data_IF_891099654037
#
_entry.id   IF_891099654037
#
_cell.length_a   1.000
_cell.length_b   1.000
_cell.length_c   1.000
_cell.angle_alpha   90.00
_cell.angle_beta   90.00
_cell.angle_gamma   90.00
#
_symmetry.space_group_name_H-M   'P 1'
#
loop_
_entity.id
_entity.type
_entity.pdbx_description
1 polymer ?
#
# COMPACT_ATOMS: atom_id res chain seq x y z
N UNK A 1 -40.63 30.27 29.12
CA UNK A 1 -39.30 31.07 28.30
C UNK A 1 -37.70 30.56 28.33
N UNK A 2 -38.27 29.09 28.23
CA UNK A 2 -36.73 28.00 27.95
C UNK A 2 -37.25 27.08 26.80
N UNK A 3 -37.19 27.39 25.44
CA UNK A 3 -37.60 27.06 23.94
C UNK A 3 -36.18 27.59 22.99
N UNK A 4 -34.90 27.50 23.38
CA UNK A 4 -34.13 28.40 22.26
C UNK A 4 -32.93 27.41 22.33
N UNK A 5 -32.70 26.88 23.40
CA UNK A 5 -31.65 26.25 23.58
C UNK A 5 -31.03 24.73 23.11
N UNK A 6 -31.72 24.32 22.24
CA UNK A 6 -31.45 23.10 21.98
C UNK A 6 -30.84 22.90 20.07
N UNK A 7 -31.31 24.11 19.72
CA UNK A 7 -31.46 24.00 17.96
C UNK A 7 -29.89 24.68 17.94
N UNK A 8 -29.11 25.46 18.83
CA UNK A 8 -27.96 25.66 18.71
C UNK A 8 -26.59 24.62 19.25
N UNK A 9 -27.22 23.44 19.44
CA UNK A 9 -26.00 22.75 20.41
C UNK A 9 -25.89 21.59 18.91
N UNK A 10 -26.92 21.58 17.40
CA UNK A 10 -26.90 20.70 16.69
C UNK A 10 -25.70 21.17 15.36
N UNK A 11 -25.39 22.84 15.89
CA UNK A 11 -24.80 23.69 14.21
C UNK A 11 -23.52 23.39 14.74
N UNK A 12 -22.74 22.86 15.54
CA UNK A 12 -21.28 22.31 16.02
C UNK A 12 -20.84 21.24 15.52
N UNK A 13 -21.87 19.92 15.27
CA UNK A 13 -21.26 18.71 14.59
C UNK A 13 -20.70 18.93 13.31
N UNK A 14 -20.83 19.57 12.65
CA UNK A 14 -20.22 19.52 11.03
C UNK A 14 -18.53 20.04 11.01
N UNK A 15 -18.29 20.91 12.05
CA UNK A 15 -17.07 20.77 12.33
C UNK A 15 -16.10 19.92 13.34
N UNK A 16 -16.83 18.83 14.14
CA UNK A 16 -16.01 18.50 15.08
C UNK A 16 -14.88 17.01 14.52
N UNK A 17 -15.68 16.43 13.01
CA UNK A 17 -15.52 15.49 12.78
C UNK A 17 -14.44 15.62 12.04
N UNK A 18 -14.17 17.04 10.58
CA UNK A 18 -13.19 17.52 10.25
C UNK A 18 -11.86 17.70 11.57
N UNK A 19 -11.93 18.57 12.22
CA UNK A 19 -11.25 18.91 13.47
C UNK A 19 -10.47 17.29 14.38
N UNK A 20 -11.14 16.19 14.36
CA UNK A 20 -10.58 14.62 15.39
C UNK A 20 -9.95 14.15 13.66
N UNK A 21 -10.30 14.68 12.80
CA UNK A 21 -9.81 14.05 11.12
C UNK A 21 -8.34 14.30 11.18
N UNK A 22 -8.29 15.71 11.40
CA UNK A 22 -6.89 17.08 11.30
C UNK A 22 -6.00 16.54 12.19
N UNK A 23 -6.71 15.95 14.22
CA UNK A 23 -5.77 15.45 14.51
C UNK A 23 -5.59 14.54 14.74
N UNK A 24 -5.79 12.99 14.29
CA UNK A 24 -5.25 11.98 14.12
C UNK A 24 -4.38 12.33 12.81
N UNK A 25 -4.52 12.77 11.28
CA UNK A 25 -3.43 13.26 10.42
C UNK A 25 -2.14 13.95 11.32
N UNK A 26 -2.43 14.78 12.10
CA UNK A 26 -1.31 15.64 13.06
C UNK A 26 -0.75 14.58 13.58
N UNK A 27 -1.28 14.02 14.32
CA UNK A 27 -0.72 12.45 15.38
C UNK A 27 -0.06 11.53 14.85
N UNK A 28 0.15 11.04 13.42
CA UNK A 28 0.43 10.32 12.47
C UNK A 28 1.51 11.05 11.76
N UNK A 29 1.45 12.69 12.00
CA UNK A 29 2.59 13.43 11.21
C UNK A 29 3.50 13.72 12.11
N UNK A 30 3.57 13.92 13.68
CA UNK A 30 4.52 14.26 14.98
C UNK A 30 5.01 12.95 14.89
N UNK A 31 4.49 11.39 14.99
CA UNK A 31 5.15 10.36 14.95
C UNK A 31 5.84 10.29 14.01
N UNK A 32 5.56 10.61 13.07
CA UNK A 32 6.37 10.64 11.96
C UNK A 32 7.60 11.71 11.74
N UNK A 33 7.63 12.72 12.55
CA UNK A 33 8.66 13.72 12.59
C UNK A 33 9.94 13.17 13.18
N UNK A 34 10.92 12.85 12.14
CA UNK A 34 12.26 12.89 12.46
C UNK A 34 12.69 13.56 13.01
N UNK A 35 13.47 13.56 14.16
CA UNK A 35 14.50 13.90 15.32
C UNK A 35 15.39 14.10 14.37
N UNK A 36 16.23 15.25 14.23
CA UNK A 36 17.36 15.23 13.55
C UNK A 36 18.91 15.03 14.49
N UNK A 37 19.70 14.18 14.25
CA UNK A 37 21.01 13.46 15.02
C UNK A 37 21.53 13.72 16.51
N UNK A 38 21.18 12.50 17.06
CA UNK A 38 22.06 11.86 17.73
C UNK A 38 22.28 10.23 17.41
N UNK A 39 23.51 9.72 17.05
CA UNK A 39 23.61 8.47 16.60
C UNK A 39 22.62 7.19 16.57
N UNK A 40 21.45 7.83 16.31
CA UNK A 40 19.83 6.58 16.45
C UNK A 40 19.62 6.12 14.33
N UNK A 41 19.98 5.27 14.59
CA UNK A 41 20.04 3.78 13.86
C UNK A 41 18.30 3.74 13.87
N UNK A 42 18.29 4.38 13.05
CA UNK A 42 16.38 4.13 12.25
C UNK A 42 16.18 3.13 12.28
N UNK A 43 15.75 2.22 12.96
CA UNK A 43 15.48 0.53 12.88
C UNK A 43 15.12 0.58 11.56
N UNK A 44 15.71 0.05 10.87
CA UNK A 44 15.67 -0.48 9.08
C UNK A 44 14.25 -1.34 9.28
N UNK A 45 13.30 -1.24 8.28
CA UNK A 45 12.11 -2.42 8.35
C UNK A 45 12.75 -3.20 8.21
N UNK A 46 12.03 -4.79 8.58
CA UNK A 46 12.41 -5.67 8.15
C UNK A 46 12.66 -6.42 7.03
N UNK A 47 11.43 -6.08 6.09
CA UNK A 47 11.42 -5.68 4.64
C UNK A 47 11.36 -4.72 3.93
N UNK A 48 11.36 -4.32 2.68
CA UNK A 48 10.49 -2.86 2.22
C UNK A 48 10.46 -3.51 0.36
N UNK A 49 9.43 -2.77 -0.21
CA UNK A 49 9.39 -2.46 -1.61
C UNK A 49 9.82 -1.31 -1.57
N UNK A 50 10.23 -1.03 -3.07
CA UNK A 50 10.78 -0.08 -3.59
C UNK A 50 9.86 1.14 -3.97
N UNK A 51 8.35 0.68 -3.73
CA UNK A 51 7.19 1.78 -3.97
C UNK A 51 6.37 0.77 -2.57
N UNK A 52 5.22 1.98 -2.17
CA UNK A 52 4.39 1.60 -1.54
C UNK A 52 3.14 1.33 -2.08
N UNK A 53 2.64 1.47 -3.54
CA UNK A 53 1.85 1.03 -4.28
C UNK A 53 2.63 0.65 -5.94
N UNK A 54 1.51 -0.05 -5.95
CA UNK A 54 1.71 -0.20 -7.80
C UNK A 54 1.04 -0.18 -8.63
N UNK A 55 1.06 1.44 -9.65
CA UNK A 55 -0.57 2.02 -9.62
C UNK A 55 0.10 1.87 -12.02
N UNK A 56 -0.59 0.99 -12.35
CA UNK A 56 -0.31 1.03 -13.55
C UNK A 56 -0.90 1.95 -14.41
N UNK A 57 -1.47 3.20 -13.82
CA UNK A 57 -2.43 4.37 -14.15
C UNK A 57 -3.61 3.65 -15.01
N UNK A 58 -3.69 4.99 -16.51
CA UNK A 58 -4.23 4.50 -17.33
C UNK A 58 -4.32 3.62 -18.49
N UNK A 59 -5.12 2.51 -18.03
CA UNK A 59 -4.99 1.13 -19.08
C UNK A 59 -6.28 1.47 -20.21
N UNK A 60 -5.67 0.54 -21.69
CA UNK A 60 -6.99 0.43 -22.37
C UNK A 60 -7.79 -1.30 -21.77
N UNK A 61 -8.83 -1.26 -22.41
CA UNK A 61 -9.67 -2.34 -22.50
C UNK A 61 -8.80 -3.65 -23.06
N UNK A 62 -8.79 -4.66 -22.74
CA UNK A 62 -7.94 -5.79 -23.31
C UNK A 62 -6.83 -5.89 -23.90
N UNK A 63 -5.75 -5.15 -23.05
CA UNK A 63 -4.71 -4.91 -23.24
C UNK A 63 -3.91 -5.71 -22.09
N UNK A 64 -2.54 -6.13 -21.92
CA UNK A 64 -1.73 -6.61 -20.98
C UNK A 64 -1.09 -5.87 -20.30
N UNK A 65 -0.76 -5.84 -19.41
CA UNK A 65 0.32 -4.65 -18.67
C UNK A 65 1.29 -5.36 -17.78
N UNK A 66 2.67 -4.81 -17.77
CA UNK A 66 3.67 -5.20 -16.68
C UNK A 66 4.09 -4.41 -16.01
N UNK A 67 4.21 -4.57 -14.30
CA UNK A 67 4.98 -3.56 -13.97
C UNK A 67 6.11 -4.68 -12.78
N UNK A 68 6.93 -3.72 -12.07
CA UNK A 68 8.34 -4.28 -11.38
C UNK A 68 8.61 -3.61 -10.31
N UNK A 69 8.64 -4.39 -9.07
CA UNK A 69 8.64 -3.98 -8.03
C UNK A 69 9.85 -4.27 -7.05
N UNK A 70 10.81 -3.91 -6.56
CA UNK A 70 11.82 -4.58 -6.18
C UNK A 70 11.59 -4.55 -4.13
N UNK A 71 11.78 -5.80 -3.82
CA UNK A 71 11.77 -6.34 -2.82
C UNK A 71 13.38 -6.68 -2.07
N UNK A 72 13.10 -5.49 -1.25
CA UNK A 72 14.48 -5.52 -0.55
C UNK A 72 14.18 -6.22 1.27
N UNK A 73 14.99 -7.09 1.86
CA UNK A 73 14.75 -7.46 2.84
C UNK A 73 16.18 -7.53 3.89
N UNK A 74 15.89 -6.81 5.21
CA UNK A 74 17.25 -6.20 5.77
C UNK A 74 17.51 -6.99 6.66
N UNK A 75 16.90 -8.07 6.65
CA UNK A 75 18.22 -9.11 7.56
C UNK A 75 18.17 -10.70 6.95
N UNK A 76 19.54 -11.00 7.13
CA UNK A 76 19.77 -13.17 7.03
C UNK A 76 18.20 -13.37 6.80
N UNK A 77 18.06 -14.06 5.45
CA UNK A 77 17.10 -15.12 5.71
C UNK A 77 16.92 -15.51 4.22
N UNK A 78 16.67 -16.83 4.44
CA UNK A 78 16.60 -17.87 3.15
C UNK A 78 15.46 -17.01 2.14
N UNK A 79 15.91 -16.74 1.64
CA UNK A 79 14.84 -15.89 0.23
C UNK A 79 13.46 -17.02 -0.61
N UNK A 80 14.21 -18.27 -0.45
CA UNK A 80 13.47 -19.54 -1.06
C UNK A 80 12.61 -19.93 -0.60
N UNK A 81 12.15 -19.19 0.92
CA UNK A 81 11.18 -19.42 1.86
C UNK A 81 10.12 -18.39 1.81
N UNK A 82 10.17 -17.23 1.00
CA UNK A 82 9.17 -16.08 0.83
C UNK A 82 7.84 -16.26 -0.36
N UNK A 83 7.01 -16.33 0.01
CA UNK A 83 5.93 -16.72 -0.66
C UNK A 83 5.53 -15.52 -1.07
N UNK A 84 4.72 -16.12 -2.56
CA UNK A 84 3.56 -14.68 -2.93
C UNK A 84 1.81 -15.69 -2.28
N UNK A 85 1.56 -15.05 -1.94
CA UNK A 85 -0.12 -15.15 -1.58
C UNK A 85 -0.82 -15.33 -2.98
N UNK A 86 -1.56 -16.45 -2.93
CA UNK A 86 -2.58 -16.18 -4.06
C UNK A 86 -3.22 -14.51 -4.62
N UNK A 87 -3.60 -14.87 -5.94
CA UNK A 87 -4.13 -13.29 -6.15
C UNK A 87 -5.78 -13.54 -6.02
N UNK A 88 -6.60 -12.56 -5.33
CA UNK A 88 -8.23 -13.26 -5.71
C UNK A 88 -8.79 -12.47 -6.85
N UNK A 89 -7.96 -12.26 -7.36
CA UNK A 89 -8.30 -12.13 -9.24
C UNK A 89 -7.88 -12.96 -10.38
N UNK A 90 -8.51 -13.16 -11.10
CA UNK A 90 -7.75 -14.17 -12.24
C UNK A 90 -6.84 -13.47 -13.48
N UNK A 91 -7.36 -11.79 -13.82
CA UNK A 91 -6.36 -11.10 -14.31
C UNK A 91 -5.07 -11.03 -14.17
N UNK A 92 -5.16 -10.92 -12.41
CA UNK A 92 -3.72 -10.48 -12.00
C UNK A 92 -2.76 -11.70 -11.56
N UNK A 93 -1.63 -11.37 -12.58
CA UNK A 93 -0.59 -12.71 -12.29
C UNK A 93 0.40 -12.08 -11.60
N UNK A 94 1.62 -12.68 -10.99
CA UNK A 94 2.78 -11.89 -10.34
C UNK A 94 3.91 -13.51 -9.91
N UNK A 95 4.88 -12.52 -10.09
CA UNK A 95 6.07 -13.79 -9.90
C UNK A 95 7.16 -13.28 -9.00
N UNK A 96 7.59 -13.70 -8.44
CA UNK A 96 9.21 -13.96 -7.58
C UNK A 96 10.35 -14.27 -8.07
N UNK A 97 11.43 -13.07 -8.58
CA UNK A 97 12.71 -13.80 -8.97
C UNK A 97 13.94 -12.89 -8.38
N UNK A 98 15.00 -13.65 -7.88
CA UNK A 98 15.93 -13.41 -7.08
C UNK A 98 16.96 -12.55 -8.35
N UNK A 99 17.69 -11.47 -7.60
CA UNK A 99 18.36 -10.13 -8.37
C UNK A 99 19.65 -10.50 -7.93
N UNK A 100 20.83 -10.27 -9.31
CA UNK A 100 22.02 -10.07 -8.50
C UNK A 100 22.72 -9.59 -7.13
N UNK A 101 21.97 -8.53 -6.61
CA UNK A 101 22.19 -8.14 -5.38
C UNK A 101 22.14 -8.22 -4.53
N UNK A 102 20.84 -9.68 -4.53
CA UNK A 102 20.35 -10.27 -3.03
C UNK A 102 18.95 -9.79 -2.76
N UNK A 103 18.46 -8.70 -3.21
CA UNK A 103 17.03 -7.98 -3.70
C UNK A 103 15.97 -8.92 -4.28
N UNK A 104 14.51 -9.31 -4.16
CA UNK A 104 14.11 -9.84 -4.87
C UNK A 104 12.81 -8.87 -5.87
N UNK A 105 13.07 -9.18 -7.19
CA UNK A 105 12.27 -8.86 -8.17
C UNK A 105 10.54 -9.33 -8.20
N UNK A 106 10.18 -8.57 -7.98
CA UNK A 106 8.10 -9.06 -7.87
C UNK A 106 7.62 -8.52 -9.60
N UNK A 107 7.52 -9.37 -10.35
CA UNK A 107 7.37 -9.02 -11.61
C UNK A 107 5.25 -9.38 -11.47
N UNK A 108 4.91 -8.02 -11.68
CA UNK A 108 3.36 -8.02 -11.54
C UNK A 108 2.91 -7.58 -12.90
N UNK A 109 1.79 -8.83 -13.41
CA UNK A 109 1.12 -8.54 -14.66
C UNK A 109 -0.13 -8.58 -14.06
N UNK A 110 -0.91 -7.69 -15.12
CA UNK A 110 -2.46 -7.42 -14.88
C UNK A 110 -2.72 -7.37 -16.58
N UNK A 111 -3.21 -8.42 -16.54
CA UNK A 111 -4.09 -9.19 -17.85
C UNK A 111 -5.30 -8.15 -17.98
N UNK A 112 -6.07 -9.14 -19.50
CA UNK A 112 -7.01 -8.31 -19.83
C UNK A 112 -8.47 -8.38 -18.98
N UNK A 113 -9.01 -6.18 -19.17
CA UNK A 113 -10.06 -6.61 -18.18
C UNK A 113 -11.07 -5.65 -19.38
N UNK A 114 -12.34 -6.32 -19.18
CA UNK A 114 -13.23 -5.77 -20.47
C UNK A 114 -13.94 -5.10 -19.50
N UNK A 115 -14.45 -4.21 -18.94
CA UNK A 115 -14.81 -3.39 -18.52
C UNK A 115 -13.75 -1.78 -18.07
N UNK A 116 -14.64 -1.03 -18.54
CA UNK A 116 -13.96 0.24 -17.82
C UNK A 116 -14.27 0.62 -16.56
N UNK A 117 -13.43 1.15 -15.48
CA UNK A 117 -13.50 1.47 -13.60
C UNK A 117 -12.28 1.74 -13.40
N UNK A 118 -12.18 1.69 -12.40
CA UNK A 118 -11.02 1.31 -11.46
C UNK A 118 -10.74 -0.15 -10.93
N UNK A 119 -9.69 -0.85 -11.50
CA UNK A 119 -9.46 -1.88 -10.73
C UNK A 119 -8.61 -1.41 -9.33
N UNK A 120 -8.59 -2.48 -8.95
CA UNK A 120 -8.20 -2.77 -7.08
C UNK A 120 -7.75 -4.12 -6.56
N UNK A 121 -7.06 -3.97 -6.24
CA UNK A 121 -6.14 -5.87 -5.47
C UNK A 121 -5.18 -5.38 -4.49
N UNK A 122 -4.99 -6.54 -3.87
CA UNK A 122 -3.83 -6.43 -2.58
C UNK A 122 -3.03 -7.32 -3.16
N UNK A 123 -1.83 -7.57 -3.02
CA UNK A 123 -0.46 -8.62 -3.09
C UNK A 123 0.28 -8.94 -2.01
N UNK A 124 0.30 -10.22 -1.33
CA UNK A 124 0.42 -9.83 -0.43
C UNK A 124 1.78 -11.12 -0.30
N UNK A 125 3.16 -10.66 0.27
CA UNK A 125 4.38 -11.44 0.33
C UNK A 125 4.06 -11.64 1.44
N UNK A 126 4.30 -13.38 2.18
CA UNK A 126 4.66 -14.09 3.35
C UNK A 126 5.99 -14.40 3.19
N UNK A 127 6.68 -14.22 4.87
CA UNK A 127 8.01 -14.40 5.06
C UNK A 127 7.85 -15.86 6.12
N UNK A 128 8.94 -16.15 5.65
CA UNK A 128 9.20 -17.67 6.81
C UNK A 128 9.23 -17.12 8.45
N UNK A 129 9.00 -16.10 8.97
CA UNK A 129 8.94 -15.88 9.98
C UNK A 129 7.42 -14.93 10.46
N UNK A 130 6.55 -15.74 9.48
CA UNK A 130 5.04 -15.36 9.50
C UNK A 130 4.79 -13.76 9.39
N UNK A 131 5.56 -13.23 9.28
CA UNK A 131 5.08 -11.67 9.01
C UNK A 131 4.50 -11.74 7.51
N UNK A 132 4.10 -10.56 7.36
CA UNK A 132 3.64 -10.57 5.97
C UNK A 132 3.63 -8.76 5.62
N UNK A 133 3.86 -8.89 3.98
CA UNK A 133 3.80 -7.25 3.48
C UNK A 133 3.12 -7.00 2.08
N UNK A 134 2.07 -6.18 2.07
CA UNK A 134 1.07 -5.68 1.37
C UNK A 134 1.30 -4.72 0.66
N UNK A 135 1.32 -4.76 -1.21
CA UNK A 135 1.27 -4.14 -1.68
C UNK A 135 -0.37 -4.27 -2.45
N UNK A 136 -0.33 -2.51 -2.00
CA UNK A 136 -1.93 -2.25 -3.22
C UNK A 136 -1.57 -1.91 -4.85
N UNK A 137 -2.37 -2.98 -5.76
CA UNK A 137 -2.18 -2.64 -6.96
C UNK A 137 -3.42 -1.45 -7.04
N UNK A 138 -3.51 -0.55 -8.46
CA UNK A 138 -4.34 -0.04 -9.06
C UNK A 138 -4.62 -0.01 -10.53
N UNK A 139 -5.40 0.44 -11.03
CA UNK A 139 -5.20 0.88 -12.68
C UNK A 139 -6.58 1.61 -12.62
N UNK A 140 -6.41 2.06 -13.89
CA UNK A 140 -7.46 2.72 -14.52
C UNK A 140 -8.14 2.17 -15.68
N UNK A 141 -8.84 1.62 -16.07
CA UNK A 141 -9.49 1.26 -16.94
C UNK A 141 -10.13 1.98 -17.72
N UNK A 142 -9.66 2.45 -19.07
CA UNK A 142 -10.32 3.33 -19.88
C UNK A 142 -10.46 2.43 -21.48
N UNK A 143 -11.70 2.97 -22.17
CA UNK A 143 -11.98 2.67 -23.85
C UNK A 143 -11.03 2.83 -24.67
#
# INVERSE_FOLDING_TARGET
MHQKSLANALRNTNILIPALFLLAILTILVNNRREGNSGNAVPKPFAQLSTDLCDFGDIPLNTTHTQQVILSVNVPMDTAKIRLMPTHHPALKWKLTPTSKGNLLITIQLGTLKEPGIFSALLTVAFPNERTLTLPVLARCIR
#
